data_IF_347755366526
#
_entry.id   IF_347755366526
#
_cell.length_a   1.000
_cell.length_b   1.000
_cell.length_c   1.000
_cell.angle_alpha   90.00
_cell.angle_beta   90.00
_cell.angle_gamma   90.00
#
_symmetry.space_group_name_H-M   'P 1'
#
loop_
_entity.id
_entity.type
_entity.pdbx_description
1 polymer ?
#
# COMPACT_ATOMS: atom_id res chain seq x y z
N UNK A 1 2.33 -30.90 7.21
CA UNK A 1 1.29 -31.20 7.43
C UNK A 1 -0.02 -31.12 6.24
N UNK A 2 0.03 -29.76 5.86
CA UNK A 2 -0.94 -29.49 4.47
C UNK A 2 -0.28 -30.69 3.74
N UNK A 3 1.00 -31.33 3.30
CA UNK A 3 0.91 -32.41 2.25
C UNK A 3 0.38 -33.40 2.47
N UNK A 4 -0.69 -33.98 3.49
CA UNK A 4 -0.70 -35.44 3.52
C UNK A 4 -2.18 -35.21 3.30
N UNK A 5 -2.87 -33.55 3.45
CA UNK A 5 -4.46 -33.46 3.39
C UNK A 5 -4.89 -33.81 1.60
N UNK A 6 -3.37 -33.07 0.91
CA UNK A 6 -4.08 -32.84 -0.23
C UNK A 6 -3.70 -34.18 -1.13
N UNK A 7 -2.99 -35.31 -0.49
CA UNK A 7 -2.76 -36.85 -1.04
C UNK A 7 -4.46 -37.67 -0.64
N UNK A 8 -5.35 -37.11 -0.14
CA UNK A 8 -7.08 -37.89 -0.25
C UNK A 8 -7.62 -37.77 -1.45
N UNK A 9 -7.00 -38.60 -2.40
CA UNK A 9 -7.72 -39.01 -3.14
C UNK A 9 -8.37 -41.01 -3.34
N UNK A 10 -9.16 -40.96 -3.73
CA UNK A 10 -10.25 -42.00 -4.05
C UNK A 10 -9.84 -42.34 -5.54
N UNK A 11 -10.00 -43.65 -6.38
CA UNK A 11 -9.83 -43.96 -7.40
C UNK A 11 -10.90 -43.09 -8.51
N UNK A 12 -11.87 -42.34 -8.05
CA UNK A 12 -12.84 -41.14 -8.91
C UNK A 12 -13.34 -40.04 -8.61
N UNK A 13 -12.58 -39.79 -7.65
CA UNK A 13 -12.65 -38.70 -6.48
C UNK A 13 -11.75 -37.82 -5.52
N UNK A 14 -11.40 -36.47 -6.14
CA UNK A 14 -11.12 -35.37 -4.88
C UNK A 14 -11.80 -35.41 -3.45
N UNK A 15 -11.50 -35.90 -2.67
CA UNK A 15 -12.29 -35.61 -1.66
C UNK A 15 -11.46 -34.15 -0.70
N UNK A 16 -10.73 -33.63 -0.78
CA UNK A 16 -10.64 -32.31 -0.45
C UNK A 16 -10.23 -31.31 -1.63
N UNK A 17 -10.72 -30.55 -1.58
CA UNK A 17 -10.01 -29.24 -2.02
C UNK A 17 -9.52 -27.98 -0.93
N UNK A 18 -8.43 -27.91 -1.21
CA UNK A 18 -7.72 -26.85 -0.73
C UNK A 18 -7.25 -25.05 -1.35
N UNK A 19 -7.40 -24.57 -0.29
CA UNK A 19 -7.68 -22.64 -0.75
C UNK A 19 -6.33 -22.53 0.04
N UNK A 20 -5.49 -21.62 -0.47
CA UNK A 20 -4.70 -21.00 0.40
C UNK A 20 -5.30 -19.34 0.20
N UNK A 21 -5.16 -18.90 1.38
CA UNK A 21 -5.22 -17.26 1.19
C UNK A 21 -3.96 -16.86 1.74
N UNK A 22 -3.08 -15.73 1.30
CA UNK A 22 -2.14 -15.28 1.92
C UNK A 22 -1.48 -13.95 1.28
N UNK A 23 -0.49 -13.21 2.29
CA UNK A 23 -0.12 -11.62 1.29
C UNK A 23 0.50 -12.38 0.96
N UNK A 24 1.83 -11.38 0.09
CA UNK A 24 2.45 -11.47 -1.22
C UNK A 24 3.56 -12.37 -0.89
N UNK A 25 4.00 -12.24 0.74
CA UNK A 25 5.17 -12.95 1.20
C UNK A 25 4.83 -14.52 1.10
N UNK A 26 3.48 -15.20 0.75
CA UNK A 26 3.53 -16.41 0.84
C UNK A 26 3.80 -16.96 -0.52
N UNK A 27 3.86 -15.82 -1.73
CA UNK A 27 4.41 -16.28 -2.88
C UNK A 27 6.21 -16.56 -3.03
N UNK A 28 6.66 -15.89 -1.75
CA UNK A 28 8.11 -16.25 -1.54
C UNK A 28 8.63 -17.13 -0.87
N UNK A 29 7.49 -17.50 -0.01
CA UNK A 29 7.98 -18.74 0.63
C UNK A 29 7.50 -19.86 0.09
N UNK A 30 6.46 -20.32 -1.22
CA UNK A 30 6.03 -21.14 -1.90
C UNK A 30 7.30 -21.36 -2.86
N UNK A 31 8.20 -20.32 -3.12
CA UNK A 31 9.43 -20.29 -4.28
C UNK A 31 10.27 -21.11 -3.37
N UNK A 32 10.44 -21.24 -2.17
CA UNK A 32 11.73 -22.03 -1.19
C UNK A 32 11.56 -23.35 -2.00
N UNK A 33 12.52 -24.11 -2.13
CA UNK A 33 12.59 -25.58 -1.99
C UNK A 33 12.15 -26.35 -1.84
N UNK A 34 11.84 -25.74 0.04
CA UNK A 34 11.02 -26.94 0.70
C UNK A 34 9.56 -27.20 -0.15
N UNK A 35 8.99 -26.02 -0.74
CA UNK A 35 7.40 -26.26 -1.04
C UNK A 35 7.61 -26.06 -2.32
N UNK A 36 8.55 -26.94 -2.79
CA UNK A 36 8.43 -27.18 -4.40
C UNK A 36 7.05 -28.38 -4.93
N UNK A 37 6.84 -29.31 -4.27
CA UNK A 37 6.05 -30.54 -4.33
C UNK A 37 4.53 -29.84 -4.19
N UNK A 38 4.95 -29.17 -2.47
CA UNK A 38 2.72 -28.17 -2.68
C UNK A 38 2.68 -27.15 -3.95
N UNK A 39 3.79 -26.48 -4.34
CA UNK A 39 3.59 -25.56 -5.67
C UNK A 39 3.48 -26.21 -6.87
N UNK A 40 3.68 -27.61 -6.98
CA UNK A 40 3.58 -28.24 -8.14
C UNK A 40 1.98 -29.00 -8.06
N UNK A 41 1.29 -28.65 -7.01
CA UNK A 41 0.01 -29.27 -7.05
C UNK A 41 -1.09 -27.99 -6.78
N UNK A 42 -0.60 -26.89 -7.20
CA UNK A 42 -1.38 -25.46 -6.93
C UNK A 42 -1.81 -25.39 -8.63
N UNK A 43 -3.07 -25.43 -9.01
CA UNK A 43 -3.65 -25.59 -10.17
C UNK A 43 -4.07 -24.02 -10.49
N UNK A 44 -4.36 -23.13 -10.00
CA UNK A 44 -4.99 -21.85 -9.73
C UNK A 44 -4.13 -21.17 -9.02
N UNK A 45 -3.52 -19.87 -9.43
CA UNK A 45 -2.84 -18.82 -8.33
C UNK A 45 -3.71 -17.70 -9.25
N UNK A 46 -4.06 -16.70 -8.18
CA UNK A 46 -4.84 -15.51 -8.16
C UNK A 46 -4.04 -14.72 -7.51
N UNK A 47 -3.59 -13.15 -7.74
CA UNK A 47 -3.01 -12.19 -7.31
C UNK A 47 -4.32 -11.00 -7.09
N UNK A 48 -5.47 -10.95 -6.16
CA UNK A 48 -6.25 -9.52 -5.69
C UNK A 48 -4.91 -8.38 -6.12
N UNK A 49 -5.91 -7.11 -6.68
CA UNK A 49 -5.92 -6.46 -7.37
C UNK A 49 -6.19 -5.27 -5.88
N UNK A 50 -5.64 -4.34 -5.85
CA UNK A 50 -6.43 -3.21 -5.36
C UNK A 50 -7.49 -2.60 -6.13
N UNK A 51 -8.53 -2.21 -5.50
CA UNK A 51 -9.68 -1.44 -5.64
C UNK A 51 -9.65 -0.80 -6.35
N UNK A 52 -10.25 -0.25 -7.75
CA UNK A 52 -10.56 0.82 -8.38
C UNK A 52 -11.11 1.80 -7.65
N UNK A 53 -11.33 3.32 -7.65
CA UNK A 53 -12.38 4.15 -7.57
C UNK A 53 -13.36 3.82 -7.62
N UNK A 54 -13.90 3.38 -8.53
CA UNK A 54 -15.81 3.33 -9.36
C UNK A 54 -15.97 1.81 -8.12
N UNK A 55 -15.26 0.63 -8.03
CA UNK A 55 -15.15 -0.46 -7.39
C UNK A 55 -15.33 -0.10 -5.76
N UNK A 56 -14.45 1.04 -5.50
CA UNK A 56 -14.83 2.12 -4.07
C UNK A 56 -15.62 2.93 -3.98
N UNK A 57 -16.06 3.37 -4.67
CA UNK A 57 -18.08 3.67 -4.63
C UNK A 57 -18.86 2.65 -5.05
N UNK A 58 -18.91 1.95 -5.36
CA UNK A 58 -19.82 0.79 -5.10
C UNK A 58 -19.67 -0.44 -3.87
N UNK A 59 -18.45 -0.21 -3.33
CA UNK A 59 -18.23 -0.89 -2.42
C UNK A 59 -19.09 -0.43 -0.69
N UNK A 60 -18.70 1.23 -0.87
CA UNK A 60 -18.86 1.77 0.11
C UNK A 60 -20.32 1.86 0.39
N UNK A 61 -21.25 2.02 -1.14
CA UNK A 61 -22.68 1.88 -1.04
C UNK A 61 -23.10 0.72 -0.70
N UNK A 62 -22.63 -0.20 -0.96
CA UNK A 62 -23.05 -1.88 -0.71
C UNK A 62 -23.20 -2.02 0.66
N UNK A 63 -21.78 -1.37 1.57
CA UNK A 63 -21.94 -1.71 2.90
C UNK A 63 -22.66 -0.36 3.82
N UNK A 64 -23.22 0.90 3.08
CA UNK A 64 -23.73 1.46 3.92
C UNK A 64 -25.11 0.61 3.98
N UNK A 65 -26.07 -0.08 2.92
CA UNK A 65 -26.99 -1.01 2.51
C UNK A 65 -26.69 -1.94 3.24
N UNK A 66 -25.65 -2.44 3.86
CA UNK A 66 -26.03 -3.72 4.58
C UNK A 66 -25.81 -3.52 5.95
N UNK A 67 -25.27 -1.75 6.62
CA UNK A 67 -25.53 -1.47 7.54
C UNK A 67 -27.08 -1.12 7.96
N UNK A 68 -28.04 -0.77 7.27
CA UNK A 68 -29.54 -0.90 7.03
C UNK A 68 -29.76 1.09 6.42
N UNK A 69 -28.49 1.74 5.91
CA UNK A 69 -28.66 2.89 5.29
C UNK A 69 -29.50 2.82 4.29
N UNK A 70 -30.68 3.71 3.87
CA UNK A 70 -31.53 3.94 2.65
C UNK A 70 -31.73 5.42 1.91
N UNK A 71 -31.20 6.03 2.44
CA UNK A 71 -30.78 7.51 2.10
C UNK A 71 -30.07 8.32 1.47
N UNK A 72 -30.48 9.04 1.19
CA UNK A 72 -29.41 10.13 -0.41
C UNK A 72 -28.01 9.54 0.16
N UNK A 73 -26.77 9.40 -1.49
CA UNK A 73 -25.46 9.24 -1.07
C UNK A 73 -24.85 10.69 0.41
N UNK A 74 -24.38 10.02 1.16
CA UNK A 74 -23.69 10.62 2.25
C UNK A 74 -22.21 11.10 1.86
N UNK A 75 -21.82 10.46 0.70
CA UNK A 75 -20.34 10.93 -0.02
C UNK A 75 -20.38 11.83 -1.31
N UNK A 76 -19.64 12.39 -1.34
CA UNK A 76 -19.82 12.97 -2.85
C UNK A 76 -18.69 12.40 -3.70
N UNK A 77 -18.94 12.39 -4.88
CA UNK A 77 -17.79 11.63 -5.61
C UNK A 77 -16.11 12.42 -5.77
N UNK A 78 -16.47 13.83 -5.16
CA UNK A 78 -15.08 14.04 -4.59
C UNK A 78 -14.64 13.46 -3.37
N UNK A 79 -15.09 13.26 -2.71
CA UNK A 79 -15.13 12.61 -1.49
C UNK A 79 -14.55 11.20 -1.46
N UNK A 80 -15.31 10.10 -1.93
CA UNK A 80 -14.78 9.14 -2.64
C UNK A 80 -13.69 8.79 -3.12
N UNK A 81 -13.68 9.98 -4.34
CA UNK A 81 -11.85 9.93 -5.19
C UNK A 81 -10.36 10.05 -4.10
N UNK A 82 -11.46 10.73 -3.00
CA UNK A 82 -9.96 11.53 -1.93
C UNK A 82 -9.59 10.72 -0.80
N UNK A 83 -10.98 9.34 -0.63
CA UNK A 83 -10.51 8.48 -0.12
C UNK A 83 -10.33 7.36 -0.48
N UNK A 84 -10.44 7.06 -1.80
CA UNK A 84 -9.57 6.08 -2.68
C UNK A 84 -8.04 6.47 -3.04
N UNK A 85 -7.56 7.51 -3.18
CA UNK A 85 -6.40 7.82 -3.31
C UNK A 85 -5.51 7.76 -1.98
N UNK A 86 -6.52 8.07 -0.99
CA UNK A 86 -5.54 7.70 0.48
C UNK A 86 -5.57 6.29 0.80
N UNK A 87 -6.75 5.65 0.75
CA UNK A 87 -7.03 4.15 1.04
C UNK A 87 -5.68 3.49 -0.11
N UNK A 88 -5.66 3.32 -1.12
CA UNK A 88 -4.94 3.26 -2.33
C UNK A 88 -5.26 1.88 -2.90
N UNK A 89 -6.53 1.94 -2.47
CA UNK A 89 -7.78 0.77 -3.08
C UNK A 89 -7.65 -0.75 -2.06
N UNK A 90 -6.91 -0.32 -0.96
CA UNK A 90 -7.55 -1.14 0.20
C UNK A 90 -8.78 -1.54 0.89
N UNK A 91 -9.14 -2.40 0.74
CA UNK A 91 -10.64 -2.50 1.49
C UNK A 91 -10.64 -1.62 2.92
N UNK A 92 -9.61 -2.51 3.86
CA UNK A 92 -9.53 -2.25 5.09
C UNK A 92 -9.37 -0.42 5.36
N UNK A 93 -8.28 -0.11 4.88
CA UNK A 93 -8.17 1.74 4.37
C UNK A 93 -9.65 2.39 4.49
N UNK A 94 -10.05 1.94 3.51
CA UNK A 94 -11.43 2.59 2.84
C UNK A 94 -12.22 2.43 3.97
N UNK A 95 -12.42 1.23 4.69
CA UNK A 95 -13.88 1.33 5.56
C UNK A 95 -13.46 2.11 6.85
N UNK A 96 -11.99 2.25 7.50
CA UNK A 96 -11.55 2.88 8.31
C UNK A 96 -11.79 4.70 8.13
N UNK A 97 -11.06 5.09 6.83
CA UNK A 97 -11.32 6.13 6.61
C UNK A 97 -13.05 6.55 6.15
N UNK A 98 -13.82 5.56 5.56
CA UNK A 98 -15.23 6.08 6.08
C UNK A 98 -15.83 6.20 6.83
N UNK A 99 -15.91 5.03 7.64
CA UNK A 99 -16.42 5.23 9.25
C UNK A 99 -15.46 6.65 10.00
N UNK A 100 -14.49 6.69 10.12
CA UNK A 100 -13.99 8.32 11.29
C UNK A 100 -14.66 9.29 10.28
N UNK A 101 -14.66 9.20 9.06
CA UNK A 101 -15.36 10.93 8.08
C UNK A 101 -16.89 11.16 8.52
N UNK A 102 -17.83 9.58 8.52
CA UNK A 102 -19.12 9.81 9.25
C UNK A 102 -18.71 9.91 10.72
N UNK A 103 -18.79 9.62 11.52
CA UNK A 103 -17.92 9.95 12.85
C UNK A 103 -17.89 11.56 13.02
N UNK A 104 -16.96 12.15 12.35
CA UNK A 104 -16.57 13.55 11.94
C UNK A 104 -17.78 13.95 11.61
N UNK A 105 -18.62 13.39 10.51
CA UNK A 105 -19.87 14.48 10.38
C UNK A 105 -20.49 14.40 11.37
N UNK A 106 -21.27 13.09 12.09
CA UNK A 106 -22.35 12.99 12.83
C UNK A 106 -21.93 13.81 13.82
N UNK A 107 -20.68 14.03 14.37
CA UNK A 107 -20.46 14.44 15.52
C UNK A 107 -20.27 16.27 15.03
N UNK A 108 -19.97 16.56 14.32
CA UNK A 108 -20.77 18.45 13.83
C UNK A 108 -22.11 18.24 13.65
N UNK A 109 -22.99 17.09 14.07
CA UNK A 109 -24.09 17.11 13.20
C UNK A 109 -25.09 17.40 12.07
N UNK A 110 -24.07 16.67 10.97
CA UNK A 110 -24.35 17.10 9.86
C UNK A 110 -24.73 15.74 8.99
N UNK A 111 -25.91 16.12 8.22
CA UNK A 111 -26.04 14.62 7.22
C UNK A 111 -25.56 14.34 6.04
N UNK A 112 -23.99 15.09 5.80
CA UNK A 112 -23.90 14.74 4.62
C UNK A 112 -22.44 14.71 4.96
N UNK A 113 -21.46 13.53 4.83
CA UNK A 113 -20.24 14.24 4.72
C UNK A 113 -19.43 15.22 3.44
N UNK A 114 -18.46 15.65 4.12
CA UNK A 114 -17.92 16.84 3.30
C UNK A 114 -15.95 16.71 3.56
N UNK A 115 -15.63 16.80 2.53
CA UNK A 115 -14.18 17.07 1.75
C UNK A 115 -13.45 17.41 3.29
N UNK A 116 -14.08 17.94 4.06
CA UNK A 116 -13.39 18.68 5.35
C UNK A 116 -13.14 17.70 6.47
N UNK A 117 -14.25 16.44 6.78
CA UNK A 117 -13.82 15.46 7.20
C UNK A 117 -13.04 14.34 7.10
N UNK A 118 -13.49 14.22 5.41
CA UNK A 118 -12.42 13.02 4.60
C UNK A 118 -11.02 13.47 5.09
N UNK A 119 -10.37 14.52 4.88
CA UNK A 119 -9.15 15.02 5.12
C UNK A 119 -8.93 15.27 6.56
N UNK A 120 -9.16 14.99 7.74
CA UNK A 120 -9.53 15.00 8.79
C UNK A 120 -8.98 13.43 9.05
N UNK A 121 -9.97 12.60 8.59
CA UNK A 121 -10.26 11.31 8.84
C UNK A 121 -8.46 10.53 8.31
N UNK A 122 -7.88 11.01 7.32
CA UNK A 122 -6.78 10.85 6.52
C UNK A 122 -5.87 11.25 7.22
N UNK A 123 -5.76 12.26 7.86
CA UNK A 123 -4.27 13.03 8.91
C UNK A 123 -4.44 12.09 9.89
N UNK A 124 -5.89 11.74 10.56
CA UNK A 124 -5.99 10.65 11.59
C UNK A 124 -5.81 9.55 11.50
N UNK A 125 -5.32 8.44 10.50
CA UNK A 125 -4.58 7.70 9.80
C UNK A 125 -3.47 7.12 10.15
N UNK A 126 -2.62 6.26 10.79
CA UNK A 126 -1.24 6.09 10.88
C UNK A 126 -1.02 5.59 10.02
N UNK A 127 -1.70 4.35 9.48
CA UNK A 127 -1.24 3.02 8.70
C UNK A 127 -1.06 4.05 6.92
N UNK A 128 -1.27 5.18 6.92
CA UNK A 128 -1.55 5.78 5.96
C UNK A 128 -0.24 6.80 6.20
N UNK A 129 0.19 7.70 7.29
CA UNK A 129 1.34 8.16 7.28
C UNK A 129 2.66 7.79 7.31
N UNK A 130 2.28 6.41 7.86
CA UNK A 130 3.76 5.30 7.71
C UNK A 130 3.88 4.98 6.14
N UNK A 131 3.17 5.07 5.58
CA UNK A 131 4.22 4.87 3.89
C UNK A 131 4.02 6.22 3.03
N UNK A 132 3.87 7.50 3.67
CA UNK A 132 4.09 8.56 3.08
C UNK A 132 5.87 9.23 3.61
N UNK A 133 6.39 8.49 4.91
CA UNK A 133 7.58 8.71 5.30
C UNK A 133 8.34 7.67 4.46
N UNK A 134 8.50 6.49 4.07
CA UNK A 134 9.16 5.81 3.48
C UNK A 134 9.60 6.09 1.92
N UNK A 135 9.14 7.31 1.20
CA UNK A 135 9.46 8.48 0.15
C UNK A 135 10.71 9.25 0.95
N UNK A 136 11.76 8.83 0.10
CA UNK A 136 12.92 9.94 0.13
C UNK A 136 12.43 11.32 -0.57
N UNK A 137 12.30 12.39 1.02
CA UNK A 137 11.60 13.83 0.29
C UNK A 137 12.69 13.89 -0.99
N UNK A 138 12.39 14.50 -1.91
CA UNK A 138 13.42 15.54 -2.81
C UNK A 138 14.24 16.37 -2.90
N UNK A 139 13.80 16.91 -0.82
CA UNK A 139 14.78 18.15 -0.88
C UNK A 139 15.93 16.98 -0.06
N UNK A 140 16.10 15.63 0.68
CA UNK A 140 17.01 14.42 1.03
C UNK A 140 17.72 14.15 -0.09
N UNK A 141 17.28 14.28 -1.20
CA UNK A 141 17.96 13.81 -2.42
C UNK A 141 18.74 14.92 -3.12
N UNK A 142 18.49 15.93 -3.19
CA UNK A 142 18.79 16.97 -3.87
C UNK A 142 19.90 17.65 -2.54
N UNK A 143 20.20 16.95 -0.98
CA UNK A 143 21.16 17.92 -0.50
C UNK A 143 22.04 16.99 -0.44
N UNK A 144 21.90 15.41 -0.58
CA UNK A 144 23.27 14.25 -1.00
C UNK A 144 23.65 14.70 -1.92
N UNK A 145 22.67 15.18 -3.22
CA UNK A 145 23.49 15.11 -4.45
C UNK A 145 24.60 16.72 -3.93
N UNK A 146 24.09 17.40 -3.29
CA UNK A 146 25.22 18.88 -2.99
C UNK A 146 26.12 18.76 -2.59
N UNK A 147 26.01 17.60 -1.39
CA UNK A 147 26.93 17.12 -0.59
C UNK A 147 28.13 16.44 -1.76
N UNK A 148 27.48 15.65 -1.99
CA UNK A 148 28.57 14.40 -3.24
C UNK A 148 29.09 15.42 -4.06
N UNK A 149 28.80 16.74 -5.04
CA UNK A 149 29.06 17.93 -5.33
C UNK A 149 30.61 18.79 -4.81
N UNK A 150 30.26 19.30 -3.47
CA UNK A 150 30.92 19.60 -3.15
C UNK A 150 32.03 18.73 -2.53
N UNK A 151 31.52 17.58 -1.96
CA UNK A 151 33.29 16.43 -1.52
C UNK A 151 34.36 15.87 -2.47
N UNK A 152 33.73 16.23 -4.04
CA UNK A 152 34.33 16.14 -5.81
C UNK A 152 34.97 17.78 -5.22
N UNK A 153 34.13 18.55 -5.68
CA UNK A 153 35.10 20.16 -5.64
C UNK A 153 36.50 20.22 -4.89
N UNK A 154 36.20 19.77 -3.30
CA UNK A 154 37.10 19.76 -2.37
C UNK A 154 38.51 18.49 -2.91
N UNK A 155 37.68 17.58 -3.29
CA UNK A 155 39.22 16.49 -3.49
C UNK A 155 39.89 16.78 -4.99
N UNK A 156 39.27 17.41 -5.70
CA UNK A 156 39.63 18.11 -6.99
C UNK A 156 40.87 19.49 -6.46
N UNK A 157 40.20 20.11 -5.40
CA UNK A 157 40.98 21.68 -5.07
C UNK A 157 42.39 20.49 -4.17
N UNK A 158 42.12 19.77 -3.92
CA UNK A 158 43.80 19.14 -3.15
C UNK A 158 44.33 18.59 -4.16
N UNK A 159 43.68 17.74 -5.15
CA UNK A 159 45.26 17.34 -6.04
C UNK A 159 45.12 18.71 -6.90
N UNK A 160 44.80 19.71 -7.23
CA UNK A 160 45.50 20.53 -7.61
C UNK A 160 46.18 21.65 -7.08
N UNK A 161 45.95 21.23 -5.98
CA UNK A 161 47.24 21.98 -4.68
C UNK A 161 48.55 21.22 -5.25
N UNK A 162 48.93 19.65 -5.02
CA UNK A 162 49.71 19.01 -5.00
C UNK A 162 50.56 19.14 -6.41
N UNK A 163 49.97 19.53 -7.54
CA UNK A 163 50.25 19.71 -8.75
C UNK A 163 51.41 21.16 -8.88
N UNK A 164 50.61 21.96 -8.50
CA UNK A 164 51.63 23.60 -8.29
C UNK A 164 52.41 23.47 -7.53
N UNK A 165 52.48 22.83 -6.36
CA UNK A 165 53.80 22.46 -5.74
C UNK A 165 54.90 21.92 -6.13
N UNK A 166 54.77 20.77 -7.12
CA UNK A 166 55.39 19.66 -8.09
C UNK A 166 56.25 20.60 -9.05
N UNK A 167 55.44 21.87 -9.49
CA UNK A 167 55.83 22.79 -10.95
C UNK A 167 56.89 23.93 -10.55
N UNK A 168 56.85 24.05 -9.03
CA UNK A 168 57.38 25.39 -8.19
C UNK A 168 58.91 24.35 -7.30
N UNK A 169 59.16 23.35 -7.87
CA UNK A 169 60.18 22.93 -6.83
C UNK A 169 61.69 22.42 -8.59
N UNK A 170 61.42 22.85 -9.39
CA UNK A 170 62.25 22.47 -10.77
C UNK A 170 62.26 24.11 -11.66
#
# INVERSE_FOLDING_TARGET
MLRLFTNLETESRKLLQVVLFGQPELDERLAQATFRQLRQRITFSYHLRPLSWDEIRAYIQYRLGVAGYQGADLFSVSDIKLLAKAARGIPRLVNILAHKSLLLCYGEGRQRVSTKHCRAAIRDTEDINLTERSGFSRSSILLIMLLLVMMLLLGFMDVGGEWLTRISEH
#
